data_IF_638402196265
#
_entry.id   IF_638402196265
#
_cell.length_a   1.000
_cell.length_b   1.000
_cell.length_c   1.000
_cell.angle_alpha   90.00
_cell.angle_beta   90.00
_cell.angle_gamma   90.00
#
_symmetry.space_group_name_H-M   'P 1'
#
loop_
_entity.id
_entity.type
_entity.pdbx_description
1 polymer ?
#
# COMPACT_ATOMS: atom_id res chain seq x y z
N UNK A 1 0.91 5.47 4.31
CA UNK A 1 2.08 6.49 5.11
C UNK A 1 1.54 7.35 5.96
N UNK A 2 2.04 8.64 6.60
CA UNK A 2 1.42 10.28 7.06
C UNK A 2 1.18 10.98 6.00
N UNK A 3 2.33 10.94 4.89
CA UNK A 3 2.84 11.50 3.92
C UNK A 3 1.54 10.87 2.81
N UNK A 4 1.55 9.39 2.92
CA UNK A 4 0.66 9.33 1.88
C UNK A 4 -0.94 9.47 1.91
N UNK A 5 -1.14 9.48 3.23
CA UNK A 5 -2.43 9.60 3.56
C UNK A 5 -3.22 11.14 3.81
N UNK A 6 -2.13 12.26 3.26
CA UNK A 6 -2.14 13.47 3.87
C UNK A 6 -2.30 13.68 2.08
N UNK A 7 -1.65 12.92 0.97
CA UNK A 7 -2.04 13.13 0.03
C UNK A 7 -3.26 13.00 -0.88
N UNK A 8 -3.81 11.15 -0.06
CA UNK A 8 -5.20 10.90 -0.52
C UNK A 8 -6.10 11.97 -0.14
N UNK A 9 -6.16 12.15 1.04
CA UNK A 9 -7.21 13.06 1.53
C UNK A 9 -6.96 14.23 0.64
N UNK A 10 -6.12 15.15 0.22
CA UNK A 10 -6.04 16.37 -0.86
C UNK A 10 -6.40 15.79 -2.01
N UNK A 11 -6.21 14.71 -2.64
CA UNK A 11 -6.70 13.87 -4.16
C UNK A 11 -8.63 14.33 -3.20
N UNK A 12 -8.65 13.83 -2.34
CA UNK A 12 -10.37 13.61 -2.31
C UNK A 12 -10.99 14.91 -2.40
N UNK A 13 -10.60 15.93 -2.11
CA UNK A 13 -11.05 17.69 -1.87
C UNK A 13 -10.83 18.18 -3.00
N UNK A 14 -10.20 17.66 -4.47
CA UNK A 14 -10.02 18.22 -5.15
C UNK A 14 -11.15 18.20 -6.17
N UNK A 15 -11.21 19.40 -7.12
CA UNK A 15 -12.24 19.02 -8.74
C UNK A 15 -11.33 19.05 -9.56
N UNK A 16 -11.27 17.81 -10.09
CA UNK A 16 -10.60 17.22 -11.35
C UNK A 16 -10.97 17.64 -12.54
N UNK A 17 -10.33 18.57 -13.38
CA UNK A 17 -10.71 18.34 -14.92
C UNK A 17 -10.75 17.84 -15.67
N UNK A 18 -9.91 16.92 -15.68
CA UNK A 18 -9.59 16.10 -16.39
C UNK A 18 -9.22 14.60 -15.73
N UNK A 19 -9.24 13.04 -16.49
CA UNK A 19 -8.83 12.03 -15.99
C UNK A 19 -7.40 11.57 -16.22
N UNK A 20 -6.76 12.97 -16.94
CA UNK A 20 -5.22 12.84 -17.09
C UNK A 20 -4.28 13.89 -15.69
N UNK A 21 -5.36 14.43 -15.14
CA UNK A 21 -4.88 15.36 -14.03
C UNK A 21 -5.38 14.62 -12.43
N UNK A 22 -6.21 14.05 -12.79
CA UNK A 22 -6.38 12.44 -11.48
C UNK A 22 -5.42 11.55 -11.73
N UNK A 23 -5.19 11.29 -12.95
CA UNK A 23 -3.80 9.59 -12.63
C UNK A 23 -2.93 10.41 -12.85
N UNK A 24 -2.12 11.68 -12.72
CA UNK A 24 -0.69 12.29 -12.40
C UNK A 24 -1.19 12.46 -10.89
N UNK A 25 -2.37 12.66 -10.87
CA UNK A 25 -1.93 12.60 -8.46
C UNK A 25 -2.25 11.31 -8.06
N UNK A 26 -2.72 10.98 -8.56
CA UNK A 26 -2.45 9.19 -8.23
C UNK A 26 -1.37 8.47 -8.58
N UNK A 27 -0.03 8.66 -9.72
CA UNK A 27 0.93 8.41 -10.23
C UNK A 27 1.77 9.21 -8.65
N UNK A 28 1.80 10.06 -8.03
CA UNK A 28 2.58 10.85 -7.50
C UNK A 28 2.20 10.26 -5.73
N UNK A 29 0.81 9.74 -5.70
CA UNK A 29 0.67 9.10 -4.24
C UNK A 29 1.52 7.57 -4.31
N UNK A 30 1.42 6.99 -5.46
CA UNK A 30 1.84 5.36 -5.73
C UNK A 30 3.37 5.54 -5.48
N UNK A 31 4.05 7.08 -6.09
CA UNK A 31 5.24 6.76 -6.18
C UNK A 31 6.10 7.01 -4.41
N UNK A 32 5.02 7.55 -3.33
CA UNK A 32 5.12 7.47 -1.76
C UNK A 32 5.14 6.46 -1.29
N UNK A 33 4.00 5.80 -1.81
CA UNK A 33 3.67 4.20 -1.37
C UNK A 33 4.61 3.52 -1.29
N UNK A 34 5.51 2.86 -2.64
CA UNK A 34 6.47 2.47 -3.16
C UNK A 34 7.29 2.85 -2.61
N UNK A 35 7.93 3.85 -2.60
CA UNK A 35 9.11 4.34 -1.26
C UNK A 35 8.68 4.03 -0.01
N UNK A 36 7.52 3.87 0.63
CA UNK A 36 7.60 3.82 1.98
C UNK A 36 7.89 1.92 2.56
N UNK A 37 7.40 1.24 1.00
CA UNK A 37 6.97 -0.26 0.91
C UNK A 37 8.53 -0.98 1.99
N UNK A 38 9.44 -0.27 1.37
CA UNK A 38 11.07 -1.05 1.99
C UNK A 38 10.85 -1.24 3.85
N UNK A 39 10.32 0.02 3.97
CA UNK A 39 10.25 0.25 5.71
C UNK A 39 9.28 -0.72 6.06
N UNK A 40 8.37 -0.83 5.41
CA UNK A 40 7.56 -1.69 6.47
C UNK A 40 7.29 -3.06 6.20
N UNK A 41 8.48 -3.45 4.96
CA UNK A 41 9.16 -4.65 5.09
C UNK A 41 10.15 -5.12 6.21
N UNK A 42 10.62 -3.92 6.26
CA UNK A 42 11.91 -3.68 7.07
C UNK A 42 11.46 -4.18 9.09
N UNK A 43 10.16 -3.41 8.90
CA UNK A 43 9.54 -3.55 10.03
C UNK A 43 8.99 -4.91 10.47
N UNK A 44 8.46 -5.48 9.36
CA UNK A 44 7.85 -7.09 9.10
C UNK A 44 8.93 -7.92 9.64
N UNK A 45 10.10 -7.69 9.46
CA UNK A 45 11.26 -8.30 9.78
C UNK A 45 11.89 -8.30 11.17
N UNK A 46 11.38 -7.40 11.49
CA UNK A 46 12.17 -7.00 12.68
C UNK A 46 10.60 -7.46 13.91
N UNK A 47 9.86 -7.77 13.36
CA UNK A 47 8.40 -8.22 14.55
C UNK A 47 7.31 -8.84 13.39
N UNK A 48 8.05 -9.88 12.89
CA UNK A 48 6.61 -10.91 12.06
C UNK A 48 5.44 -11.07 12.37
N UNK A 49 5.24 -11.14 13.69
CA UNK A 49 4.52 -10.89 14.58
C UNK A 49 3.13 -9.56 14.59
N UNK A 50 3.93 -8.81 14.05
CA UNK A 50 3.08 -7.41 13.95
C UNK A 50 2.10 -7.71 12.90
N UNK A 51 0.75 -8.01 13.27
CA UNK A 51 -0.54 -8.12 12.18
C UNK A 51 -0.97 -6.35 11.51
N UNK A 52 -0.86 -5.66 12.10
CA UNK A 52 -1.23 -4.07 11.80
C UNK A 52 0.08 -4.28 10.12
N UNK A 53 1.10 -4.20 10.36
CA UNK A 53 2.49 -4.27 9.16
C UNK A 53 2.18 -4.97 8.20
N UNK A 54 1.61 -6.33 8.51
CA UNK A 54 1.64 -6.94 7.31
C UNK A 54 0.48 -7.16 6.74
N UNK A 55 -0.97 -6.39 7.58
CA UNK A 55 -1.86 -5.65 7.17
C UNK A 55 -1.51 -4.82 6.06
N UNK A 56 -0.78 -3.63 6.24
CA UNK A 56 -0.62 -2.24 6.05
C UNK A 56 0.08 -2.54 4.52
N UNK A 57 1.34 -3.80 4.30
CA UNK A 57 2.35 -4.21 3.14
C UNK A 57 0.90 -5.02 2.43
N UNK A 58 0.23 -5.42 2.96
CA UNK A 58 -0.53 -6.05 2.18
C UNK A 58 -1.57 -4.99 1.11
N UNK A 59 -2.16 -4.17 1.91
CA UNK A 59 -2.88 -2.69 1.55
C UNK A 59 -2.12 -2.32 0.41
N UNK A 60 -1.41 -1.35 0.70
CA UNK A 60 -0.45 -0.89 -0.08
C UNK A 60 0.51 -1.38 -1.45
N UNK A 61 0.50 -3.05 -0.99
CA UNK A 61 0.81 -4.11 -2.71
C UNK A 61 -0.38 -4.32 -3.38
N UNK A 62 -1.75 -3.93 -2.71
CA UNK A 62 -3.05 -4.51 -4.01
C UNK A 62 -3.30 -2.96 -4.63
N UNK A 63 -3.01 -1.82 -3.79
CA UNK A 63 -3.18 -0.49 -4.45
C UNK A 63 -1.88 -0.50 -5.53
N UNK A 64 -0.89 -1.21 -5.16
CA UNK A 64 0.33 -1.21 -6.91
C UNK A 64 -0.21 -1.89 -7.42
N UNK A 65 -0.96 -2.60 -7.41
CA UNK A 65 -1.10 -4.27 -8.34
C UNK A 65 -0.72 -4.32 -9.72
N UNK A 66 -0.89 -2.93 -10.37
CA UNK A 66 -0.50 -2.62 -11.70
C UNK A 66 1.19 -2.94 -11.51
N UNK A 67 1.91 -2.47 -10.60
CA UNK A 67 3.09 -2.52 -11.30
C UNK A 67 4.27 -3.83 -10.56
N UNK A 68 4.82 -4.37 -11.70
CA UNK A 68 5.53 -5.84 -11.60
C UNK A 68 5.65 -6.32 -10.16
N UNK A 69 4.91 -7.09 -10.02
CA UNK A 69 5.30 -8.31 -9.13
C UNK A 69 4.78 -7.61 -7.29
N UNK A 70 4.05 -6.91 -7.38
CA UNK A 70 3.08 -5.98 -6.42
C UNK A 70 1.58 -7.32 -6.27
N UNK A 71 1.15 -7.65 -7.46
CA UNK A 71 0.46 -8.58 -7.13
C UNK A 71 0.75 -9.92 -6.46
N UNK A 72 1.91 -10.28 -6.61
CA UNK A 72 2.37 -11.47 -6.19
C UNK A 72 2.38 -11.49 -4.59
N UNK A 73 2.90 -10.36 -4.19
CA UNK A 73 3.61 -9.58 -3.10
C UNK A 73 2.22 -9.33 -2.26
N UNK A 74 0.90 -8.94 -2.93
CA UNK A 74 -0.38 -9.02 -2.39
C UNK A 74 -0.92 -10.42 -2.12
N UNK A 75 -0.68 -11.49 -2.96
CA UNK A 75 -1.57 -12.53 -2.84
C UNK A 75 -0.58 -13.14 -1.39
N UNK A 76 0.98 -13.02 -1.27
CA UNK A 76 1.91 -13.60 -0.24
C UNK A 76 1.42 -13.00 1.37
N UNK A 77 1.20 -11.72 0.92
CA UNK A 77 1.08 -10.88 2.51
C UNK A 77 -0.64 -11.40 2.71
N UNK A 78 -0.95 -11.53 1.42
CA UNK A 78 -2.93 -11.47 2.20
C UNK A 78 -2.71 -12.92 2.78
N UNK A 79 -2.09 -14.35 2.27
CA UNK A 79 -2.23 -15.82 3.07
C UNK A 79 -1.66 -15.73 4.35
N UNK A 80 -0.32 -14.53 3.94
CA UNK A 80 0.18 -14.58 6.07
C UNK A 80 -0.72 -14.21 6.77
N UNK A 81 -1.27 -13.18 6.33
CA UNK A 81 -1.99 -12.49 7.39
C UNK A 81 -3.17 -13.51 7.89
N UNK A 82 -3.99 -14.32 6.83
CA UNK A 82 -4.77 -15.20 7.59
C UNK A 82 -4.03 -15.97 8.49
N UNK A 83 -3.35 -16.42 7.93
CA UNK A 83 -2.44 -17.32 8.93
C UNK A 83 -2.02 -16.51 10.61
N UNK A 84 -1.94 -15.59 10.64
CA UNK A 84 -2.03 -14.65 11.89
C UNK A 84 -3.24 -14.57 12.43
N UNK A 85 -4.37 -14.33 11.68
CA UNK A 85 -5.18 -14.48 12.24
C UNK A 85 -6.38 -15.60 12.54
N UNK A 86 -6.09 -16.62 12.34
CA UNK A 86 -6.32 -17.72 12.08
C UNK A 86 -7.35 -18.09 11.16
N UNK A 87 -7.41 -17.48 10.89
CA UNK A 87 -8.58 -17.50 9.57
C UNK A 87 -8.85 -18.86 8.27
N UNK A 88 -7.93 -19.61 8.78
CA UNK A 88 -7.53 -20.57 7.11
C UNK A 88 -8.08 -21.81 8.07
#
# INVERSE_FOLDING_TARGET
TVKADAMNTEMGQKNYRSQSEYDADLKEVNVVYMAALPYFEKAHQLKPDDVDTVDYIKSISFRLRDEPGMMDKYNEYNELLKKMKGLE
#
